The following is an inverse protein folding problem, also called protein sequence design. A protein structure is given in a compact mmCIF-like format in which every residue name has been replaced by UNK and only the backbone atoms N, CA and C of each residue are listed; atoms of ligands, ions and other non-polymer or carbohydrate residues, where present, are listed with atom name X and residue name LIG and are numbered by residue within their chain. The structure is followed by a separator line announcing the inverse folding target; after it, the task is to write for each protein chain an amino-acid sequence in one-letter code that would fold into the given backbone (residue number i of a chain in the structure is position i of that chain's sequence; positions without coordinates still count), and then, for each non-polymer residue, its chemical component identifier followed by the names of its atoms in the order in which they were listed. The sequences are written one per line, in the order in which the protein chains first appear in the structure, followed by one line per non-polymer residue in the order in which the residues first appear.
data_IF_828711139655
#
_entry.id   IF_828711139655
#
_cell.length_a   1.000
_cell.length_b   1.000
_cell.length_c   1.000
_cell.angle_alpha   90.00
_cell.angle_beta   90.00
_cell.angle_gamma   90.00
#
_symmetry.space_group_name_H-M   'P 1'
#
loop_
_entity.id
_entity.type
_entity.pdbx_description
1 polymer ?
#
# COMPACT_ATOMS: atom_id res chain seq x y z
N UNK A 1 5.77 2.68 -24.94
CA UNK A 1 5.09 1.26 -25.56
C UNK A 1 4.43 0.72 -24.17
N UNK A 2 2.95 0.57 -24.05
CA UNK A 2 2.88 -0.39 -22.91
C UNK A 2 2.49 -2.23 -22.89
N UNK A 3 3.52 -2.55 -22.48
CA UNK A 3 3.37 -4.30 -22.42
C UNK A 3 2.75 -5.16 -21.56
N UNK A 4 1.91 -6.37 -21.80
CA UNK A 4 1.16 -7.39 -20.78
C UNK A 4 2.13 -8.30 -20.56
N UNK A 5 1.70 -8.45 -19.19
CA UNK A 5 2.69 -9.26 -18.42
C UNK A 5 1.82 -9.85 -17.41
N UNK A 6 2.29 -11.34 -16.73
CA UNK A 6 1.59 -11.41 -15.16
C UNK A 6 2.18 -10.63 -14.16
N UNK A 7 1.68 -10.87 -13.26
CA UNK A 7 2.05 -10.07 -12.44
C UNK A 7 3.10 -10.31 -11.21
N UNK A 8 3.22 -11.68 -11.87
CA UNK A 8 4.52 -12.39 -10.89
C UNK A 8 5.89 -11.67 -11.71
N UNK A 9 6.07 -11.42 -12.91
CA UNK A 9 7.02 -10.92 -13.71
C UNK A 9 7.19 -9.13 -13.20
N UNK A 10 6.57 -8.55 -12.87
CA UNK A 10 6.32 -7.29 -12.17
C UNK A 10 7.68 -7.21 -11.11
N UNK A 11 8.66 -6.18 -11.34
CA UNK A 11 9.60 -6.50 -9.95
C UNK A 11 8.69 -5.54 -8.40
N UNK A 12 9.59 -5.91 -7.18
CA UNK A 12 9.58 -5.00 -6.30
C UNK A 12 9.79 -3.49 -6.78
N UNK A 13 8.55 -2.67 -5.89
CA UNK A 13 9.11 -1.44 -6.23
C UNK A 13 8.59 -0.56 -7.71
N UNK A 14 8.06 -1.69 -9.05
CA UNK A 14 7.98 -1.32 -10.20
C UNK A 14 6.22 -1.33 -9.50
N UNK A 15 5.65 0.22 -11.04
CA UNK A 15 4.63 0.20 -10.80
C UNK A 15 4.29 -0.74 -12.33
N UNK A 16 2.47 -1.42 -12.29
CA UNK A 16 1.94 -1.52 -13.04
C UNK A 16 0.42 -0.73 -12.95
N UNK A 17 -0.47 -1.35 -14.22
CA UNK A 17 -1.70 -0.98 -14.19
C UNK A 17 -2.48 -1.70 -14.59
N UNK A 18 -3.57 -2.08 -13.89
CA UNK A 18 -4.86 -3.27 -14.11
C UNK A 18 -6.14 -2.57 -13.98
N UNK A 19 -7.40 -2.79 -14.71
CA UNK A 19 -8.40 -2.16 -14.56
C UNK A 19 -8.42 -0.24 -14.82
N UNK A 20 -7.56 0.06 -15.69
CA UNK A 20 -7.33 1.39 -15.47
C UNK A 20 -6.72 2.28 -14.35
N UNK A 21 -5.88 1.50 -13.20
CA UNK A 21 -5.77 1.74 -11.78
C UNK A 21 -4.03 1.42 -11.70
N UNK A 22 -3.19 2.55 -11.58
CA UNK A 22 -1.72 2.01 -11.25
C UNK A 22 -1.52 1.76 -9.56
N UNK A 23 -0.87 0.82 -9.64
CA UNK A 23 -0.25 -0.48 -8.71
C UNK A 23 1.28 0.09 -8.32
N UNK A 24 1.83 -0.33 -7.21
CA UNK A 24 3.10 -0.88 -7.11
C UNK A 24 3.28 -2.05 -6.21
N UNK A 25 4.44 -2.82 -6.96
CA UNK A 25 4.26 -3.73 -6.69
C UNK A 25 5.00 -3.91 -5.28
N UNK A 26 4.71 -4.03 -4.24
CA UNK A 26 5.20 -4.18 -2.44
C UNK A 26 5.72 -5.84 -2.14
N UNK A 27 5.48 -6.80 -2.84
CA UNK A 27 6.16 -8.01 -2.25
C UNK A 27 5.66 -9.05 -3.15
N UNK A 28 5.98 -10.38 -2.70
CA UNK A 28 4.95 -11.65 -3.32
C UNK A 28 5.24 -12.56 -2.49
N UNK A 29 4.03 -13.28 -2.23
CA UNK A 29 4.26 -14.17 -0.90
C UNK A 29 2.99 -15.55 -1.32
N UNK A 30 3.78 -16.71 -1.60
CA UNK A 30 2.42 -17.99 -1.87
C UNK A 30 1.53 -17.57 -2.99
N UNK A 31 1.78 -17.53 -4.40
CA UNK A 31 1.26 -17.04 -5.65
C UNK A 31 0.52 -15.74 -5.37
N UNK A 32 0.49 -14.87 -4.26
CA UNK A 32 -0.33 -13.27 -4.29
C UNK A 32 0.98 -12.54 -4.50
N UNK A 33 0.74 -11.06 -5.33
CA UNK A 33 1.57 -10.11 -5.14
C UNK A 33 0.97 -9.22 -4.56
N UNK A 34 1.63 -8.81 -3.34
CA UNK A 34 0.85 -7.61 -2.44
C UNK A 34 1.10 -6.38 -3.11
N UNK A 35 0.12 -5.42 -3.21
CA UNK A 35 0.42 -3.86 -4.02
C UNK A 35 -0.37 -3.21 -3.49
N UNK A 36 -0.16 -1.84 -3.68
CA UNK A 36 -1.56 -0.36 -3.13
C UNK A 36 -1.31 0.28 -4.57
N UNK A 37 -2.28 0.74 -4.33
CA UNK A 37 -2.87 1.87 -5.51
C UNK A 37 -1.50 3.01 -5.37
N UNK A 38 -1.16 3.40 -6.10
CA UNK A 38 -0.13 4.67 -6.45
C UNK A 38 -0.39 5.84 -5.45
N UNK A 39 -1.99 6.34 -5.65
CA UNK A 39 -3.04 7.30 -5.02
C UNK A 39 -3.54 6.80 -4.23
N UNK A 40 -4.27 7.93 -3.59
CA UNK A 40 -6.01 7.30 -2.38
C UNK A 40 -7.15 7.60 -3.34
N UNK A 41 -7.84 7.16 -3.12
CA UNK A 41 -9.49 7.54 -3.60
C UNK A 41 -10.02 8.79 -3.36
N UNK A 42 -10.75 9.32 -4.64
CA UNK A 42 -10.71 10.59 -4.41
C UNK A 42 -11.47 11.21 -3.66
N UNK A 43 -12.43 10.26 -2.88
CA UNK A 43 -13.07 11.00 -1.76
C UNK A 43 -12.53 10.37 -0.07
N UNK A 44 -12.75 11.41 0.51
CA UNK A 44 -12.48 11.67 2.10
C UNK A 44 -12.99 10.73 2.94
N UNK A 45 -13.06 10.13 4.32
CA UNK A 45 -14.09 9.45 4.66
C UNK A 45 -13.50 9.08 5.96
N UNK A 46 -14.91 9.09 6.67
CA UNK A 46 -14.16 8.57 7.99
C UNK A 46 -13.35 7.30 8.01
N UNK A 47 -12.64 6.90 9.18
CA UNK A 47 -13.01 5.67 9.11
C UNK A 47 -13.77 4.58 9.49
N UNK A 48 -14.50 5.01 10.80
CA UNK A 48 -15.55 4.69 11.05
C UNK A 48 -16.75 5.67 11.76
N UNK A 49 -17.92 5.46 10.85
CA UNK A 49 -19.31 7.20 11.49
C UNK A 49 -19.20 7.33 13.22
N UNK A 50 -19.75 8.22 13.70
CA UNK A 50 -19.40 8.84 14.78
C UNK A 50 -20.91 7.90 15.56
N UNK A 51 -21.51 7.73 14.62
CA UNK A 51 -22.81 6.82 15.17
C UNK A 51 -22.48 5.41 15.01
N UNK A 52 -21.87 4.50 14.64
CA UNK A 52 -21.42 3.06 15.04
C UNK A 52 -21.63 2.84 16.00
N UNK A 53 -22.80 1.92 15.79
CA UNK A 53 -23.09 0.85 17.52
C UNK A 53 -22.52 0.12 17.88
N UNK A 54 -20.85 -0.32 17.08
CA UNK A 54 -19.44 -0.85 17.96
C UNK A 54 -18.60 0.11 19.11
N UNK A 55 -18.10 -0.79 20.03
CA UNK A 55 -17.54 0.17 20.69
C UNK A 55 -15.98 0.07 20.44
N UNK A 56 -15.67 -0.84 18.78
CA UNK A 56 -14.15 -1.01 18.98
C UNK A 56 -14.15 0.31 17.33
N UNK A 57 -14.30 1.30 17.19
CA UNK A 57 -14.08 2.05 16.20
C UNK A 57 -13.17 2.02 15.69
N UNK A 58 -11.69 2.04 15.84
CA UNK A 58 -10.56 2.00 15.46
C UNK A 58 -10.57 0.51 15.03
N UNK A 59 -11.06 -0.76 14.77
CA UNK A 59 -10.55 -1.52 14.40
C UNK A 59 -11.24 -1.78 12.98
N UNK A 60 -10.50 -2.30 11.92
CA UNK A 60 -10.41 -2.03 10.70
C UNK A 60 -11.47 -3.39 10.36
N UNK A 61 -11.41 -4.43 10.95
CA UNK A 61 -12.90 -5.13 10.43
C UNK A 61 -13.81 -4.55 10.62
N UNK A 62 -14.92 -4.77 9.73
CA UNK A 62 -16.06 -3.96 10.07
C UNK A 62 -16.18 -2.93 9.69
N UNK A 63 -15.15 -1.55 9.99
CA UNK A 63 -14.76 -0.52 9.68
C UNK A 63 -15.68 0.05 8.03
N UNK A 64 -16.19 1.34 7.91
CA UNK A 64 -16.14 2.13 6.78
C UNK A 64 -15.71 2.01 5.74
N UNK A 65 -14.18 2.81 6.46
CA UNK A 65 -12.55 2.24 5.71
C UNK A 65 -12.83 1.11 4.61
N UNK A 66 -13.15 0.01 5.47
CA UNK A 66 -12.92 -1.18 4.80
C UNK A 66 -13.86 -1.32 3.66
N UNK A 67 -15.51 -0.90 4.11
CA UNK A 67 -16.49 -1.12 3.20
C UNK A 67 -16.15 -0.20 2.00
N UNK A 68 -15.68 1.28 2.41
CA UNK A 68 -15.83 2.03 0.95
C UNK A 68 -14.26 1.57 -0.20
N UNK A 69 -13.55 0.27 0.63
CA UNK A 69 -12.53 0.08 -0.53
C UNK A 69 -13.23 -1.49 -0.89
N UNK A 70 -13.91 -2.08 -0.62
CA UNK A 70 -14.50 -3.46 -0.94
C UNK A 70 -15.71 -2.69 -1.82
N UNK A 71 -16.14 -1.58 -2.10
CA UNK A 71 -17.31 -1.26 -2.68
C UNK A 71 -16.29 -0.92 -3.92
N UNK A 72 -15.31 -0.16 -3.70
CA UNK A 72 -14.76 0.47 -4.53
C UNK A 72 -13.99 -0.60 -5.80
N UNK A 73 -13.37 -1.65 -5.28
CA UNK A 73 -12.91 -2.77 -5.55
C UNK A 73 -13.77 -3.81 -6.36
N UNK A 74 -15.25 -3.48 -6.02
CA UNK A 74 -16.59 -4.42 -6.51
C UNK A 74 -16.58 -3.42 -7.97
N UNK A 75 -16.08 -2.70 -7.88
CA UNK A 75 -16.32 -1.50 -9.61
C UNK A 75 -15.48 -1.81 -10.12
N UNK A 76 -14.74 -2.59 -9.94
CA UNK A 76 -12.76 -3.09 -10.81
C UNK A 76 -13.07 -5.01 -10.73
N UNK A 77 -13.69 -5.48 -11.88
CA UNK A 77 -14.12 -6.97 -12.02
C UNK A 77 -12.71 -7.45 -12.40
N UNK A 78 -11.51 -7.17 -12.67
CA UNK A 78 -10.10 -7.67 -12.93
C UNK A 78 -9.58 -7.38 -11.77
N UNK A 79 -9.78 -6.41 -10.74
CA UNK A 79 -9.21 -6.67 -9.80
C UNK A 79 -9.67 -7.72 -8.82
N UNK A 80 -11.11 -7.64 -8.58
CA UNK A 80 -12.54 -8.07 -7.57
C UNK A 80 -11.90 -9.61 -8.02
N UNK A 81 -11.60 -10.39 -9.07
CA UNK A 81 -11.94 -11.49 -9.56
C UNK A 81 -10.49 -11.91 -9.09
N UNK A 82 -8.92 -11.46 -8.99
CA UNK A 82 -7.62 -11.69 -8.38
C UNK A 82 -7.27 -11.51 -7.80
N UNK A 83 -8.59 -10.59 -6.32
CA UNK A 83 -8.14 -10.08 -4.79
C UNK A 83 -8.28 -11.68 -3.95
N UNK A 84 -7.37 -12.03 -2.96
CA UNK A 84 -6.84 -13.17 -2.59
C UNK A 84 -7.02 -12.54 -1.00
N UNK A 85 -7.52 -14.01 -0.57
CA UNK A 85 -7.75 -13.33 1.20
C UNK A 85 -6.63 -13.72 1.93
N UNK A 86 -5.83 -12.58 2.81
CA UNK A 86 -4.46 -13.05 3.49
C UNK A 86 -4.91 -12.19 4.87
N UNK A 87 -3.86 -12.54 6.11
CA UNK A 87 -4.19 -12.26 7.25
C UNK A 87 -3.71 -10.85 6.98
N UNK A 88 -4.37 -9.88 7.72
CA UNK A 88 -3.63 -8.40 7.94
C UNK A 88 -3.40 -8.34 9.43
N UNK A 89 -2.29 -7.85 9.95
CA UNK A 89 -1.98 -7.93 11.57
C UNK A 89 -2.71 -6.78 11.72
N UNK A 90 -3.52 -6.72 12.79
CA UNK A 90 -4.17 -5.55 13.92
C UNK A 90 -4.03 -5.36 14.84
N UNK A 91 -2.36 -5.70 15.32
CA UNK A 91 -1.37 -5.07 16.03
C UNK A 91 -1.87 -3.62 16.39
N UNK A 92 -2.27 -2.98 17.49
CA UNK A 92 -2.33 -1.39 17.60
C UNK A 92 -1.09 -0.79 17.98
N UNK A 93 -0.84 0.38 17.83
CA UNK A 93 0.27 1.58 17.89
C UNK A 93 0.93 1.01 19.52
N UNK A 94 -0.10 0.78 20.56
CA UNK A 94 0.85 0.26 21.91
C UNK A 94 1.13 -0.92 21.88
N UNK A 95 0.99 -1.86 20.94
CA UNK A 95 1.33 -3.22 21.26
C UNK A 95 0.36 -4.12 21.64
N UNK A 96 -1.44 -3.93 21.86
CA UNK A 96 -2.07 -4.93 22.11
C UNK A 96 -2.88 -5.63 20.72
N UNK A 97 -3.28 -6.84 21.15
CA UNK A 97 -3.31 -7.66 19.81
C UNK A 97 -4.31 -8.15 19.93
N UNK A 98 -5.39 -7.60 20.30
CA UNK A 98 -6.77 -8.31 20.74
C UNK A 98 -7.41 -8.50 19.63
N UNK A 99 -7.27 -7.24 18.46
CA UNK A 99 -8.33 -7.46 17.65
C UNK A 99 -7.58 -8.79 16.62
N UNK A 100 -6.38 -9.52 16.80
CA UNK A 100 -5.72 -10.17 16.14
C UNK A 100 -5.45 -10.07 15.02
N UNK A 101 -5.00 -11.14 14.11
CA UNK A 101 -4.87 -11.19 12.77
C UNK A 101 -5.80 -11.73 11.62
N UNK A 102 -7.24 -11.19 11.59
CA UNK A 102 -8.17 -11.58 10.92
C UNK A 102 -8.27 -11.88 8.82
N UNK A 103 -8.25 -12.74 8.30
CA UNK A 103 -8.27 -12.86 6.94
C UNK A 103 -9.22 -11.91 6.01
N UNK A 104 -8.84 -10.96 5.25
CA UNK A 104 -9.32 -10.08 4.75
C UNK A 104 -8.70 -9.75 3.21
N UNK A 105 -9.87 -9.77 2.17
CA UNK A 105 -9.39 -9.75 0.92
C UNK A 105 -9.19 -7.95 0.55
N UNK A 106 -10.44 -7.37 1.21
CA UNK A 106 -10.34 -5.90 0.89
C UNK A 106 -9.56 -5.17 2.38
N UNK A 107 -8.50 -4.57 2.03
CA UNK A 107 -7.41 -3.75 2.96
C UNK A 107 -7.17 -2.52 2.29
N UNK A 108 -5.98 -1.81 3.42
CA UNK A 108 -5.25 -0.97 3.61
C UNK A 108 -3.91 -1.04 4.31
N UNK A 109 -3.06 -0.94 3.94
CA UNK A 109 -1.43 -1.17 4.58
C UNK A 109 -2.03 -0.92 6.03
N UNK A 110 -0.98 -1.39 7.18
CA UNK A 110 -0.60 -1.65 8.40
C UNK A 110 0.41 -0.26 8.19
N UNK A 111 0.75 0.48 9.67
CA UNK A 111 2.09 1.28 9.56
C UNK A 111 2.98 0.18 9.48
N UNK A 112 3.48 -1.16 9.85
CA UNK A 112 4.22 -2.10 9.98
C UNK A 112 4.61 -2.42 8.50
N UNK A 113 3.84 -2.57 7.69
CA UNK A 113 3.65 -2.49 5.75
C UNK A 113 4.36 -1.43 5.47
N UNK A 114 3.83 -0.38 5.73
CA UNK A 114 4.13 1.02 5.78
C UNK A 114 5.54 1.70 5.54
N UNK A 115 5.94 1.14 6.86
CA UNK A 115 7.50 1.48 7.18
C UNK A 115 8.27 -0.21 6.45
N UNK A 116 7.98 -0.75 5.90
CA UNK A 116 8.50 -1.97 5.88
C UNK A 116 8.86 -1.68 4.10
N UNK A 117 7.73 -1.33 3.50
CA UNK A 117 7.85 -1.05 2.08
C UNK A 117 8.04 0.55 2.11
N UNK A 118 8.51 1.54 2.69
CA UNK A 118 8.27 2.86 2.17
C UNK A 118 9.26 3.49 1.10
N UNK A 119 10.13 2.77 0.63
CA UNK A 119 11.26 3.14 -0.09
C UNK A 119 10.68 3.01 -1.42
N UNK A 120 9.40 2.26 -2.11
CA UNK A 120 8.52 2.02 -2.57
C UNK A 120 7.30 2.71 -2.92
N UNK A 121 6.82 3.22 -1.47
CA UNK A 121 5.57 3.57 -1.62
C UNK A 121 5.43 5.25 -2.14
N UNK A 122 4.81 5.34 -2.81
CA UNK A 122 4.80 7.03 -3.54
C UNK A 122 4.08 8.28 -2.28
N UNK A 123 3.89 9.13 -2.23
CA UNK A 123 3.05 10.02 -1.80
C UNK A 123 1.97 10.40 -2.37
N UNK A 124 0.82 10.27 -1.79
CA UNK A 124 -0.30 10.45 -2.16
C UNK A 124 -1.13 11.74 -2.24
N UNK A 125 -1.43 12.43 -3.06
CA UNK A 125 -2.22 14.18 -2.92
C UNK A 125 -3.28 14.25 -1.97
N UNK A 126 -3.89 12.91 -0.93
CA UNK A 126 -4.59 13.55 0.25
C UNK A 126 -4.29 12.35 1.01
N UNK A 127 -4.10 12.84 2.53
CA UNK A 127 -3.50 12.00 3.80
C UNK A 127 -4.25 10.70 3.70
N UNK A 128 -3.94 9.37 4.05
CA UNK A 128 -4.93 8.64 4.24
C UNK A 128 -4.91 7.54 5.72
N UNK A 129 -5.75 6.64 5.18
CA UNK A 129 -6.03 6.03 6.99
C UNK A 129 -4.87 4.60 6.65
N UNK A 130 -4.36 4.04 7.68
CA UNK A 130 -4.24 2.98 7.99
C UNK A 130 -4.81 1.85 8.68
N UNK A 131 -4.48 0.38 8.26
CA UNK A 131 -5.29 -0.65 9.45
C UNK A 131 -5.46 -0.21 10.64
N UNK A 132 -4.31 0.50 11.22
CA UNK A 132 -3.43 0.29 12.53
C UNK A 132 -4.10 0.91 13.80
N UNK A 133 -4.85 0.40 14.25
CA UNK A 133 -5.44 1.09 15.75
C UNK A 133 -4.15 2.01 16.68
N UNK A 134 -5.08 2.82 16.82
CA UNK A 134 -4.22 3.99 18.38
C UNK A 134 -3.95 2.40 19.07
N UNK A 135 -5.26 1.79 20.29
CA UNK A 135 -5.20 1.00 20.69
C UNK A 135 -6.23 -0.13 21.22
N UNK A 136 -6.38 -0.95 21.79
CA UNK A 136 -7.79 -1.90 21.86
C UNK A 136 -8.54 -1.42 23.43
N UNK A 137 -9.20 -2.49 23.68
CA UNK A 137 -10.50 -1.81 24.72
C UNK A 137 -9.22 -2.65 26.43
N UNK A 138 -8.43 -3.55 26.01
CA UNK A 138 -8.10 -3.90 26.95
C UNK A 138 -6.10 -3.03 27.20
N UNK A 139 -6.78 -2.39 26.74
CA UNK A 139 -5.34 -0.87 26.76
C UNK A 139 -5.38 -0.27 28.31
N UNK A 140 -4.22 -0.33 28.91
CA UNK A 140 -4.32 0.57 30.12
C UNK A 140 -5.19 2.19 29.51
N UNK A 141 -5.16 2.67 28.61
CA UNK A 141 -5.54 3.93 28.23
C UNK A 141 -6.16 3.52 26.84
N UNK A 142 -7.48 3.25 26.88
CA UNK A 142 -8.47 2.85 26.35
C UNK A 142 -9.34 3.97 25.67
N UNK A 143 -8.96 3.87 24.59
CA UNK A 143 -9.83 5.12 23.33
C UNK A 143 -9.46 4.53 21.75
N UNK A 144 -10.71 3.93 21.82
CA UNK A 144 -11.45 3.39 20.51
C UNK A 144 -11.36 4.07 19.42
N UNK A 145 -11.27 5.35 19.79
CA UNK A 145 -11.65 6.38 19.06
C UNK A 145 -10.74 7.08 17.96
N UNK A 146 -9.91 6.57 17.80
CA UNK A 146 -8.17 6.98 17.40
C UNK A 146 -7.57 5.48 16.30
N UNK A 147 -6.71 6.10 15.23
CA UNK A 147 -6.42 5.58 14.39
C UNK A 147 -5.28 5.77 13.65
N UNK A 148 -4.40 5.70 12.65
CA UNK A 148 -3.18 6.04 12.48
C UNK A 148 -3.22 6.33 11.10
N UNK A 149 -2.94 7.52 10.07
CA UNK A 149 -3.02 7.64 8.86
C UNK A 149 -1.39 8.26 8.70
N UNK A 150 -1.26 8.40 7.25
CA UNK A 150 -0.14 8.85 6.87
C UNK A 150 -0.49 10.18 6.02
N UNK A 151 0.04 11.32 6.30
CA UNK A 151 -0.35 12.32 5.93
C UNK A 151 0.58 12.52 4.41
N UNK A 152 0.44 13.60 3.97
CA UNK A 152 0.77 14.17 1.55
C UNK A 152 2.17 13.91 1.61
N UNK A 153 2.87 14.50 2.99
CA UNK A 153 4.20 14.57 2.98
C UNK A 153 5.29 12.86 3.32
N UNK A 154 4.30 11.90 3.70
CA UNK A 154 4.74 10.57 4.10
C UNK A 154 4.85 11.02 5.61
N UNK A 155 4.51 11.62 6.36
CA UNK A 155 4.64 11.83 8.03
C UNK A 155 3.53 10.54 8.34
N UNK A 156 3.92 10.36 9.95
CA UNK A 156 2.63 9.23 10.47
C UNK A 156 2.02 10.12 11.57
N UNK A 157 0.37 10.03 11.13
CA UNK A 157 -0.02 11.08 12.40
C UNK A 157 -0.98 9.86 12.61
N UNK A 158 -1.69 10.87 13.99
CA UNK A 158 -3.25 9.78 14.81
C UNK A 158 -4.07 10.74 14.73
N UNK A 159 -5.65 10.19 14.41
CA UNK A 159 -6.22 10.82 14.82
C UNK A 159 -7.59 10.40 14.87
N UNK A 160 -8.89 11.36 15.03
CA UNK A 160 -9.90 10.49 15.65
C UNK A 160 -10.62 9.71 14.46
N UNK A 161 -11.11 8.69 14.68
CA UNK A 161 -11.82 7.68 13.33
C UNK A 161 -13.30 8.64 12.69
N UNK A 162 -13.92 9.19 13.56
CA UNK A 162 -14.95 10.13 12.60
C UNK A 162 -14.94 10.90 12.21
N UNK A 163 -13.32 11.64 12.03
CA UNK A 163 -13.34 12.62 11.09
C UNK A 163 -13.25 12.68 9.69
N UNK A 164 -13.62 12.97 8.53
CA UNK A 164 -13.37 12.76 7.41
C UNK A 164 -12.66 13.15 6.48
N UNK A 165 -11.08 13.28 7.56
CA UNK A 165 -9.99 14.09 6.61
C UNK A 165 -9.11 13.41 5.82
N UNK A 166 -8.70 12.06 5.87
CA UNK A 166 -7.97 11.27 5.40
C UNK A 166 -8.95 9.95 4.12
N UNK A 167 -8.60 9.58 3.12
CA UNK A 167 -8.90 8.78 2.09
C UNK A 167 -8.50 8.00 1.82
N UNK A 168 -9.20 6.90 1.86
CA UNK A 168 -9.18 5.08 1.61
C UNK A 168 -7.58 4.91 0.89
N UNK A 169 -7.17 4.14 0.89
CA UNK A 169 -6.07 4.09 -0.04
C UNK A 169 -5.74 2.01 -0.08
N UNK A 170 -6.53 1.93 -1.22
CA UNK A 170 -6.31 0.58 -1.57
C UNK A 170 -5.13 -0.16 -1.75
N UNK A 171 -5.36 -1.91 -0.54
CA UNK A 171 -3.93 -2.41 -0.90
C UNK A 171 -4.46 -3.85 -1.06
N UNK A 172 -4.02 -4.75 -2.10
CA UNK A 172 -4.36 -5.95 -2.26
C UNK A 172 -3.14 -7.20 -1.77
N UNK A 173 -3.72 -8.46 -1.49
CA UNK A 173 -3.39 -9.66 -2.66
C UNK A 173 -3.73 -9.80 -3.47
N UNK A 174 -3.11 -10.19 -4.79
CA UNK A 174 -3.83 -9.98 -6.27
C UNK A 174 -2.98 -11.57 -6.63
N UNK A 175 -3.91 -12.34 -7.33
CA UNK A 175 -3.27 -13.53 -7.89
C UNK A 175 -2.06 -13.11 -8.62
N UNK A 176 -0.75 -13.69 -8.43
CA UNK A 176 0.32 -13.45 -9.00
C UNK A 176 0.77 -13.71 -10.90
N UNK A 177 -0.90 -14.75 -11.19
CA UNK A 177 -0.97 -15.16 -12.27
C UNK A 177 -1.60 -14.45 -13.70
N UNK A 178 -2.49 -13.07 -12.59
CA UNK A 178 -3.14 -12.11 -13.16
C UNK A 178 -1.89 -10.89 -14.27
N UNK A 179 -2.86 -10.61 -15.65
CA UNK A 179 -2.38 -10.30 -16.63
C UNK A 179 -2.19 -8.46 -16.13
N UNK A 180 -1.05 -7.84 -16.25
CA UNK A 180 -1.55 -6.21 -15.78
C UNK A 180 -0.68 -5.61 -17.10
N UNK A 181 -0.63 -4.76 -17.13
CA UNK A 181 -0.19 -3.63 -18.26
C UNK A 181 1.29 -2.91 -17.55
N UNK A 182 2.48 -3.11 -18.18
CA UNK A 182 3.41 -2.06 -17.32
C UNK A 182 3.91 -1.12 -19.02
N UNK A 183 4.49 0.05 -18.44
CA UNK A 183 4.83 0.76 -19.32
C UNK A 183 5.81 0.83 -19.71
N UNK A 184 6.32 0.02 -20.91
CA UNK A 184 7.65 0.24 -21.68
C UNK A 184 8.28 1.13 -22.38
N UNK A 185 7.79 2.20 -21.81
CA UNK A 185 8.63 3.77 -21.95
C UNK A 185 9.65 3.51 -21.28
N UNK A 186 10.66 3.07 -21.76
CA UNK A 186 12.07 2.87 -21.09
C UNK A 186 12.03 4.24 -20.35
N UNK A 187 11.88 3.86 -18.82
CA UNK A 187 12.80 5.08 -17.80
C UNK A 187 14.34 5.33 -18.35
N UNK A 188 14.44 6.69 -18.16
CA UNK A 188 15.39 6.49 -17.89
C UNK A 188 16.44 5.87 -17.09
N UNK A 189 17.23 4.42 -17.52
CA UNK A 189 17.31 3.61 -16.65
C UNK A 189 17.68 3.83 -15.36
N UNK A 190 17.09 3.85 -14.28
CA UNK A 190 17.46 4.40 -12.99
C UNK A 190 18.58 3.65 -12.19
N UNK A 191 19.50 3.71 -11.42
CA UNK A 191 20.67 3.13 -10.54
C UNK A 191 20.30 1.62 -10.34
N UNK A 192 19.30 1.65 -10.04
CA UNK A 192 18.44 0.11 -9.93
C UNK A 192 18.52 -1.11 -10.55
N UNK A 193 18.23 -0.15 -11.96
CA UNK A 193 18.46 -1.34 -13.16
C UNK A 193 19.58 -1.69 -13.44
N UNK A 194 20.78 -1.22 -12.86
CA UNK A 194 22.02 -1.58 -13.53
C UNK A 194 22.08 -2.74 -12.20
N UNK A 195 22.92 -3.83 -12.80
CA UNK A 195 23.97 -4.38 -11.47
C UNK A 195 25.00 -3.45 -10.97
N UNK A 196 25.70 -4.35 -10.00
CA UNK A 196 26.46 -3.27 -8.92
C UNK A 196 27.69 -3.66 -10.04
N UNK A 197 27.80 -4.41 -11.18
CA UNK A 197 29.05 -5.02 -12.42
C UNK A 197 28.79 -3.90 -13.25
N UNK A 198 27.53 -3.74 -13.67
CA UNK A 198 27.23 -2.80 -14.40
C UNK A 198 27.97 -0.91 -14.35
N UNK A 199 27.18 -0.47 -12.85
CA UNK A 199 27.48 0.60 -12.58
C UNK A 199 29.15 0.78 -12.54
N UNK A 200 29.86 -0.04 -11.70
CA UNK A 200 31.28 -0.04 -11.51
C UNK A 200 31.71 -0.30 -12.78
N UNK A 201 31.56 -1.14 -13.71
CA UNK A 201 32.02 -0.59 -15.31
C UNK A 201 32.30 0.24 -16.13
N UNK A 202 31.52 1.13 -15.63
CA UNK A 202 30.66 2.06 -15.81
C UNK A 202 31.05 3.66 -15.14
N UNK A 203 31.73 3.71 -14.21
CA UNK A 203 32.51 4.00 -13.28
C UNK A 203 34.13 4.13 -13.64
N UNK A 204 34.26 3.05 -14.26
CA UNK A 204 35.68 2.76 -14.78
C UNK A 204 35.98 3.28 -16.12
N UNK A 205 34.99 3.46 -16.70
CA UNK A 205 35.50 3.87 -18.21
C UNK A 205 35.22 5.69 -18.04
N UNK A 206 34.32 6.13 -17.18
CA UNK A 206 34.63 7.65 -16.95
C UNK A 206 35.83 7.94 -16.39
N UNK A 207 35.98 7.47 -15.16
CA UNK A 207 37.19 7.53 -14.77
C UNK A 207 38.60 7.70 -16.02
N UNK A 208 39.13 6.22 -17.14
CA UNK A 208 39.86 6.19 -18.07
C UNK A 208 39.74 7.48 -19.09
N UNK A 209 38.69 7.98 -19.36
CA UNK A 209 38.01 9.09 -20.50
C UNK A 209 38.91 10.29 -19.09
N UNK A 210 38.49 10.45 -18.10
CA UNK A 210 39.33 11.85 -17.69
C UNK A 210 41.10 11.82 -17.52
N UNK A 211 41.43 10.68 -17.76
CA UNK A 211 42.79 10.91 -17.96
C UNK A 211 43.71 10.49 -19.51
N UNK A 212 42.64 11.07 -20.19
CA UNK A 212 43.44 11.03 -21.92
C UNK A 212 42.31 11.91 -22.20
N UNK A 213 42.77 13.57 -21.83
CA UNK A 213 42.67 14.37 -22.68
C UNK A 213 43.14 14.23 -24.02
N UNK A 214 42.31 14.42 -25.38
CA UNK A 214 43.46 14.69 -26.38
C UNK A 214 44.18 16.11 -26.88
#
# INVERSE_FOLDING_TARGET
MSKTIELCKVRQGEFFTIDGVEFVKLDEKMGGAFVVTTDTLPDTGPFEHEDAERNDHNNFVGSCLMADILEWANNHPSIKDAMLERPIDLTSMDGMTDYGMPCVKARTLTIDEFRKYRCYIPLTSKPWWTATPWCTDNSPYSDANRAYGIDTDGSVVNYYVYHELFAPRPAFYLKSSILVSINDGAPDKGIRDFSDTDLIDELYRRRRESYDPD
#
